data_IF_871691399547
#
_entry.id   IF_871691399547
#
_cell.length_a   1.000
_cell.length_b   1.000
_cell.length_c   1.000
_cell.angle_alpha   90.00
_cell.angle_beta   90.00
_cell.angle_gamma   90.00
#
_symmetry.space_group_name_H-M   'P 1'
#
loop_
_entity.id
_entity.type
_entity.pdbx_description
1 polymer ?
#
# COMPACT_ATOMS: atom_id res chain seq x y z
N UNK A 1 24.71 -4.28 -7.28
CA UNK A 1 22.98 -4.85 -7.00
C UNK A 1 23.24 -6.18 -6.78
N UNK A 2 23.01 -6.90 -5.41
CA UNK A 2 22.95 -8.50 -5.59
C UNK A 2 21.46 -8.93 -5.66
N UNK A 3 21.08 -10.03 -5.96
CA UNK A 3 20.16 -10.76 -6.81
C UNK A 3 19.09 -10.49 -5.21
N UNK A 4 19.27 -10.14 -3.79
CA UNK A 4 18.47 -9.89 -3.03
C UNK A 4 18.23 -8.64 -2.82
N UNK A 5 18.55 -7.67 -3.27
CA UNK A 5 18.59 -5.98 -3.47
C UNK A 5 17.56 -5.95 -4.57
N UNK A 6 17.78 -6.73 -5.76
CA UNK A 6 17.10 -6.87 -6.68
C UNK A 6 15.32 -7.03 -6.48
N UNK A 7 16.15 -8.51 -5.53
CA UNK A 7 14.71 -9.05 -5.23
C UNK A 7 13.51 -7.96 -4.29
N UNK A 8 14.21 -7.63 -3.50
CA UNK A 8 13.61 -6.29 -2.35
C UNK A 8 12.28 -5.31 -3.46
N UNK A 9 13.55 -4.93 -4.32
CA UNK A 9 13.15 -3.84 -5.48
C UNK A 9 11.85 -3.96 -5.61
N UNK A 10 11.84 -4.99 -6.50
CA UNK A 10 10.91 -5.69 -7.21
C UNK A 10 9.19 -5.98 -6.55
N UNK A 11 9.47 -6.17 -5.20
CA UNK A 11 8.70 -6.61 -4.09
C UNK A 11 8.01 -5.38 -3.88
N UNK A 12 8.98 -4.18 -3.79
CA UNK A 12 8.54 -3.20 -3.53
C UNK A 12 7.32 -2.22 -4.08
N UNK A 13 7.82 -2.26 -5.58
CA UNK A 13 7.23 -1.56 -6.62
C UNK A 13 6.01 -2.33 -6.99
N UNK A 14 5.75 -3.65 -7.04
CA UNK A 14 4.49 -4.64 -6.72
C UNK A 14 3.84 -4.18 -5.70
N UNK A 15 4.17 -3.99 -4.56
CA UNK A 15 3.26 -4.01 -3.58
C UNK A 15 2.99 -2.16 -3.38
N UNK A 16 3.22 -1.30 -3.82
CA UNK A 16 3.33 -0.21 -4.02
C UNK A 16 2.10 0.15 -5.33
N UNK A 17 2.34 -0.49 -6.65
CA UNK A 17 1.57 -0.66 -7.78
C UNK A 17 0.28 -1.51 -6.90
N UNK A 18 0.50 -2.16 -6.50
CA UNK A 18 -1.09 -2.58 -5.68
C UNK A 18 -1.75 -2.10 -4.90
N UNK A 19 -1.36 -1.18 -3.88
CA UNK A 19 -1.58 0.06 -3.04
C UNK A 19 -2.36 1.56 -3.96
N UNK A 20 -1.78 1.45 -4.67
CA UNK A 20 -2.08 2.80 -5.84
C UNK A 20 -3.62 1.72 -6.92
N UNK A 21 -3.56 0.93 -7.23
CA UNK A 21 -4.60 -0.06 -7.84
C UNK A 21 -5.69 -0.22 -7.01
N UNK A 22 -5.14 -0.52 -5.80
CA UNK A 22 -6.83 -0.39 -5.02
C UNK A 22 -6.99 1.34 -5.06
N UNK A 23 -6.48 2.14 -4.37
CA UNK A 23 -6.70 3.05 -4.26
C UNK A 23 -7.72 4.01 -5.61
N UNK A 24 -7.23 3.49 -6.71
CA UNK A 24 -8.32 3.66 -7.93
C UNK A 24 -9.67 2.90 -8.23
N UNK A 25 -9.37 1.71 -7.39
CA UNK A 25 -10.51 0.82 -7.73
C UNK A 25 -11.43 1.34 -6.82
N UNK A 26 -11.22 1.50 -5.42
CA UNK A 26 -12.11 2.72 -4.33
C UNK A 26 -13.10 3.51 -5.17
N UNK A 27 -12.06 4.80 -5.09
CA UNK A 27 -12.04 5.61 -5.80
C UNK A 27 -13.03 5.82 -6.93
N UNK A 28 -12.93 4.65 -7.92
CA UNK A 28 -14.13 4.44 -8.68
C UNK A 28 -15.54 4.26 -8.68
N UNK A 29 -15.42 3.05 -7.03
CA UNK A 29 -16.43 2.78 -6.68
C UNK A 29 -17.25 3.47 -6.35
N UNK A 30 -16.89 4.67 -5.13
CA UNK A 30 -17.28 5.41 -4.76
C UNK A 30 -17.56 7.20 -5.26
N UNK A 31 -16.79 6.84 -6.84
CA UNK A 31 -17.47 7.93 -7.91
C UNK A 31 -18.64 7.26 -8.82
N UNK A 32 -19.06 5.84 -8.93
CA UNK A 32 -20.52 5.28 -9.07
C UNK A 32 -21.17 5.62 -8.26
N UNK A 33 -21.05 4.99 -7.54
CA UNK A 33 -22.37 5.16 -6.19
C UNK A 33 -22.55 6.38 -5.71
N UNK A 34 -22.07 7.51 -6.11
CA UNK A 34 -21.97 9.18 -6.11
C UNK A 34 -22.98 9.36 -7.25
N UNK A 35 -23.28 8.32 -8.47
CA UNK A 35 -23.68 8.89 -9.76
C UNK A 35 -25.30 9.73 -9.19
N UNK A 36 -25.89 11.05 -9.43
CA UNK A 36 -26.69 11.34 -9.58
C UNK A 36 -27.01 12.37 -7.98
N UNK A 37 -25.62 11.89 -7.29
CA UNK A 37 -25.73 12.82 -5.98
C UNK A 37 -24.85 14.07 -6.46
N UNK A 38 -25.12 15.39 -5.47
CA UNK A 38 -24.24 16.60 -5.11
C UNK A 38 -22.95 16.36 -5.28
N UNK A 39 -22.59 15.12 -4.90
CA UNK A 39 -21.07 14.69 -4.77
C UNK A 39 -20.15 14.44 -5.85
N UNK A 40 -21.21 13.55 -6.77
CA UNK A 40 -20.32 13.07 -8.06
C UNK A 40 -19.28 13.88 -8.59
N UNK A 41 -19.56 14.91 -9.05
CA UNK A 41 -18.23 15.35 -9.09
C UNK A 41 -17.08 15.43 -8.61
N UNK A 42 -16.83 15.34 -7.23
CA UNK A 42 -16.12 15.64 -6.79
C UNK A 42 -15.40 14.33 -6.08
N UNK A 43 -16.37 13.27 -6.48
CA UNK A 43 -15.73 11.68 -6.17
C UNK A 43 -14.85 11.19 -8.07
N UNK A 44 -15.41 11.94 -8.37
CA UNK A 44 -15.00 11.66 -10.36
C UNK A 44 -13.70 12.38 -10.25
N UNK A 45 -13.66 13.45 -9.64
CA UNK A 45 -12.25 14.34 -9.44
C UNK A 45 -11.65 13.36 -8.67
N UNK A 46 -11.58 12.89 -7.78
CA UNK A 46 -10.95 11.88 -6.64
C UNK A 46 -10.25 10.68 -7.48
N UNK A 47 -11.16 10.24 -8.25
CA UNK A 47 -10.82 8.75 -9.00
C UNK A 47 -10.05 9.05 -10.34
N UNK A 48 -10.25 10.39 -11.15
CA UNK A 48 -8.87 11.04 -11.81
C UNK A 48 -7.91 10.90 -11.52
N UNK A 49 -7.54 11.76 -10.44
CA UNK A 49 -6.49 12.17 -9.22
C UNK A 49 -5.56 10.36 -8.99
N UNK A 50 -6.32 9.76 -8.53
CA UNK A 50 -5.98 8.75 -8.03
C UNK A 50 -5.46 7.54 -9.58
N UNK A 51 -5.87 7.68 -10.77
CA UNK A 51 -5.16 7.17 -12.24
C UNK A 51 -4.37 7.77 -12.47
N UNK A 52 -4.32 8.86 -11.94
CA UNK A 52 -2.68 10.26 -12.88
C UNK A 52 -1.90 9.63 -11.63
N UNK A 53 -1.98 9.35 -10.08
CA UNK A 53 -0.74 8.71 -9.31
C UNK A 53 -0.40 7.51 -9.93
N UNK A 54 -1.30 6.39 -9.74
CA UNK A 54 -1.21 5.29 -10.59
C UNK A 54 -0.06 5.32 -11.94
N UNK A 55 -0.74 6.33 -12.60
CA UNK A 55 0.17 6.16 -14.29
C UNK A 55 1.58 6.76 -14.14
N UNK A 56 1.70 8.04 -13.32
CA UNK A 56 3.09 8.79 -12.73
C UNK A 56 3.49 7.53 -12.16
N UNK A 57 3.32 6.67 -11.03
CA UNK A 57 3.74 5.41 -10.77
C UNK A 57 4.97 4.89 -12.28
N UNK A 58 3.58 4.06 -12.93
CA UNK A 58 4.14 3.10 -13.72
C UNK A 58 5.07 3.67 -15.18
N UNK A 59 4.59 5.12 -15.20
CA UNK A 59 5.82 5.68 -16.26
C UNK A 59 7.06 6.21 -15.67
N UNK A 60 7.12 7.15 -14.27
CA UNK A 60 8.29 7.82 -14.05
C UNK A 60 9.12 7.08 -12.50
N UNK A 61 8.26 5.88 -11.89
CA UNK A 61 8.14 5.70 -10.60
C UNK A 61 8.26 6.67 -9.52
N UNK A 62 7.65 7.63 -9.81
CA UNK A 62 7.59 9.10 -8.80
C UNK A 62 6.18 8.94 -8.00
N UNK A 63 6.54 9.09 -6.71
CA UNK A 63 5.35 9.46 -6.07
C UNK A 63 5.61 10.68 -5.15
N UNK A 64 4.39 11.25 -4.81
CA UNK A 64 4.62 12.66 -3.82
C UNK A 64 4.73 12.27 -2.49
N UNK A 65 5.02 13.04 -1.91
CA UNK A 65 5.18 12.79 -0.22
C UNK A 65 3.90 12.04 0.34
N UNK A 66 3.00 12.90 0.03
CA UNK A 66 1.42 12.17 0.95
C UNK A 66 1.28 10.94 0.01
N UNK A 67 1.25 10.49 -1.09
CA UNK A 67 1.35 8.90 -1.68
C UNK A 67 1.91 8.57 -1.01
N UNK A 68 2.99 8.66 -1.10
CA UNK A 68 4.35 7.44 -0.40
C UNK A 68 3.63 6.97 1.28
N UNK A 69 3.49 8.59 2.27
CA UNK A 69 3.00 8.07 3.32
C UNK A 69 1.53 6.95 3.29
N UNK A 70 0.65 7.35 2.10
CA UNK A 70 -0.75 6.56 2.24
C UNK A 70 -0.41 5.09 1.75
N UNK A 71 0.41 4.62 0.81
CA UNK A 71 0.87 3.36 0.86
C UNK A 71 1.73 2.96 2.12
N UNK A 72 3.13 3.40 2.69
CA UNK A 72 3.42 3.47 3.97
C UNK A 72 2.24 2.68 4.95
N UNK A 73 1.31 2.98 5.13
CA UNK A 73 -0.10 3.67 6.39
C UNK A 73 -1.02 1.95 5.77
N UNK A 74 -1.07 2.08 4.57
CA UNK A 74 -1.50 1.27 3.95
C UNK A 74 -0.93 -0.72 4.05
N UNK A 75 -0.03 -0.42 4.03
CA UNK A 75 0.55 -2.08 3.78
C UNK A 75 1.10 -1.97 5.67
N UNK A 76 0.92 -1.18 6.77
CA UNK A 76 1.03 -1.43 7.98
C UNK A 76 -0.97 -2.00 8.69
N UNK A 77 -2.36 -0.98 7.58
CA UNK A 77 -3.04 -1.54 8.01
C UNK A 77 -2.80 -3.17 7.55
N UNK A 78 -2.78 -3.90 6.47
CA UNK A 78 -2.80 -5.63 5.88
C UNK A 78 -1.77 -5.89 7.36
N UNK A 79 -0.55 -6.03 7.49
CA UNK A 79 -0.26 -6.35 8.90
C UNK A 79 -1.61 -6.15 10.09
N UNK A 80 -1.82 -5.54 10.51
CA UNK A 80 -2.36 -5.27 11.56
C UNK A 80 -3.61 -6.21 11.67
N UNK A 81 -4.11 -6.21 10.27
CA UNK A 81 -5.57 -6.88 9.62
C UNK A 81 -5.45 -8.21 9.46
N UNK A 82 -3.98 -8.58 9.28
CA UNK A 82 -3.18 -10.33 9.16
C UNK A 82 -3.19 -10.68 10.68
N UNK A 83 -2.61 -9.75 11.50
CA UNK A 83 -2.62 -9.77 12.81
C UNK A 83 -3.97 -10.46 13.65
N UNK A 84 -4.76 -9.37 13.46
CA UNK A 84 -6.37 -9.52 14.11
C UNK A 84 -6.62 -11.16 13.72
N UNK A 85 -6.70 -11.34 12.21
CA UNK A 85 -6.95 -13.14 11.88
C UNK A 85 -6.15 -14.09 12.34
N UNK A 86 -5.39 -14.09 12.68
CA UNK A 86 -4.36 -14.95 13.22
C UNK A 86 -4.81 -15.36 14.35
N UNK A 87 -5.22 -14.11 15.25
CA UNK A 87 -5.40 -13.90 16.99
C UNK A 87 -7.37 -14.49 16.75
N UNK A 88 -8.19 -14.37 15.97
CA UNK A 88 -9.62 -14.43 16.10
C UNK A 88 -9.82 -15.93 15.67
N UNK A 89 -8.82 -16.45 15.16
CA UNK A 89 -9.21 -17.70 13.86
C UNK A 89 -8.69 -18.87 14.68
N UNK A 90 -7.45 -18.41 15.51
CA UNK A 90 -6.49 -19.62 16.20
C UNK A 90 -5.86 -19.97 14.87
N UNK A 91 -4.58 -20.19 15.45
CA UNK A 91 -3.41 -19.86 14.41
C UNK A 91 -3.39 -21.47 13.74
N UNK A 92 -3.79 -20.97 12.46
CA UNK A 92 -3.81 -21.77 10.89
C UNK A 92 -2.38 -21.71 10.53
N UNK A 93 -1.47 -22.67 9.96
CA UNK A 93 -0.56 -22.51 9.42
C UNK A 93 -0.58 -21.67 7.90
N UNK A 94 -1.10 -21.53 7.30
CA UNK A 94 -1.78 -20.89 6.47
C UNK A 94 -1.81 -18.88 6.85
N UNK A 95 -2.27 -18.85 7.69
CA UNK A 95 -2.96 -17.37 8.72
C UNK A 95 -1.42 -16.85 9.29
N UNK A 96 -0.66 -17.86 9.37
CA UNK A 96 0.70 -17.58 10.21
C UNK A 96 2.00 -17.02 9.22
N UNK A 97 1.81 -17.75 7.50
CA UNK A 97 2.31 -18.01 6.38
C UNK A 97 2.02 -16.56 5.88
N UNK A 98 0.72 -16.19 5.62
CA UNK A 98 0.24 -14.74 5.32
C UNK A 98 0.76 -13.73 6.27
N UNK A 99 0.78 -13.44 7.65
CA UNK A 99 0.69 -12.54 8.27
C UNK A 99 2.76 -12.41 8.24
N UNK A 100 3.58 -13.67 8.63
CA UNK A 100 5.11 -13.20 8.05
C UNK A 100 5.21 -12.67 6.39
N UNK A 101 4.27 -12.76 5.41
CA UNK A 101 4.60 -12.01 4.17
C UNK A 101 3.74 -10.68 4.06
N UNK A 102 2.49 -10.34 5.03
CA UNK A 102 2.43 -9.05 5.47
C UNK A 102 3.24 -8.24 5.91
N UNK A 103 3.85 -8.58 7.03
CA UNK A 103 5.20 -8.03 7.57
C UNK A 103 6.24 -7.50 7.23
N UNK A 104 6.44 -8.85 6.15
CA UNK A 104 7.96 -8.68 5.26
C UNK A 104 7.18 -7.58 4.37
N UNK A 105 6.61 -7.56 3.12
CA UNK A 105 5.54 -7.00 2.29
C UNK A 105 6.11 -5.32 3.11
N UNK A 106 5.79 -4.98 3.93
CA UNK A 106 5.68 -3.60 4.66
C UNK A 106 6.81 -3.15 5.35
N UNK A 107 7.39 -4.04 5.77
CA UNK A 107 9.41 -3.49 6.08
C UNK A 107 9.56 -3.27 4.79
N UNK A 108 9.90 -4.33 3.66
CA UNK A 108 10.53 -4.31 1.87
C UNK A 108 10.12 -2.72 1.52
N UNK A 109 8.63 -2.66 1.62
CA UNK A 109 8.12 -1.40 1.06
C UNK A 109 8.46 -0.27 1.67
N UNK A 110 8.44 0.28 3.09
CA UNK A 110 9.15 1.53 3.71
C UNK A 110 10.14 1.96 3.75
N UNK A 111 11.36 0.44 3.73
CA UNK A 111 12.55 0.82 3.68
C UNK A 111 13.06 1.26 2.51
N UNK A 112 12.37 0.84 1.06
CA UNK A 112 12.42 1.10 0.00
C UNK A 112 11.85 2.56 -0.54
N UNK A 113 10.68 3.18 0.51
CA UNK A 113 10.39 4.73 0.36
C UNK A 113 11.42 5.93 1.06
N UNK A 114 12.48 5.51 2.04
CA UNK A 114 12.86 5.63 2.66
C UNK A 114 14.13 6.15 2.20
N UNK A 115 14.93 4.83 1.27
CA UNK A 115 15.89 5.21 0.64
C UNK A 115 15.76 5.48 -0.67
N UNK A 116 14.72 6.39 -1.01
CA UNK A 116 14.17 7.29 -2.14
C UNK A 116 13.93 8.14 -2.00
N UNK A 117 13.79 9.07 -0.71
CA UNK A 117 13.73 10.18 0.01
C UNK A 117 12.63 10.43 0.14
N UNK A 118 11.74 9.33 0.69
CA UNK A 118 9.96 10.24 0.78
C UNK A 118 10.28 10.00 2.35
N UNK A 119 9.54 10.68 2.93
CA UNK A 119 9.34 11.08 4.37
C UNK A 119 7.99 10.15 4.64
N UNK A 120 8.61 8.92 5.66
CA UNK A 120 7.98 7.81 6.11
C UNK A 120 7.67 7.53 7.36
N UNK A 121 7.47 8.24 8.56
CA UNK A 121 7.72 7.77 9.80
C UNK A 121 7.65 6.63 10.53
N UNK A 122 8.68 6.74 11.24
CA UNK A 122 8.69 5.24 12.01
C UNK A 122 7.72 4.77 12.69
N UNK A 123 7.04 3.73 12.39
CA UNK A 123 6.09 3.11 13.58
C UNK A 123 6.65 2.22 14.18
N UNK A 124 6.34 3.24 15.37
CA UNK A 124 6.98 1.85 16.41
C UNK A 124 6.27 0.73 17.00
N UNK A 125 6.14 -0.21 16.16
CA UNK A 125 5.89 -1.62 16.55
C UNK A 125 6.69 -2.46 15.73
N UNK A 126 8.08 -2.72 16.18
CA UNK A 126 8.59 -3.94 15.92
C UNK A 126 9.10 -4.97 17.76
N UNK A 127 7.79 -5.55 17.86
CA UNK A 127 7.74 -6.47 19.26
C UNK A 127 8.45 -7.54 18.62
N UNK A 128 9.90 -7.58 18.33
CA UNK A 128 10.63 -9.06 18.35
C UNK A 128 10.96 -9.48 16.76
N UNK A 129 11.48 -8.97 16.17
CA UNK A 129 12.60 -10.09 15.36
C UNK A 129 13.73 -10.51 16.67
#
# INVERSE_FOLDING_TARGET
MTDDEQRRDNLAQEVITACLTRELDAANEQAMDAVGSEDAENRRAAARQAKERLELWRTRRSLDNETAQAVAQAVLEEVEDAEKLVIYVGALLKDVERHQDARQRAAVTRQWLRDHGYDIPDYEREPGL
#
